data_IF_877636876517
#
_entry.id   IF_877636876517
#
_cell.length_a   1.000
_cell.length_b   1.000
_cell.length_c   1.000
_cell.angle_alpha   90.00
_cell.angle_beta   90.00
_cell.angle_gamma   90.00
#
_symmetry.space_group_name_H-M   'P 1'
#
loop_
_entity.id
_entity.type
_entity.pdbx_description
1 polymer ?
#
# COMPACT_ATOMS: atom_id res chain seq x y z
N UNK A 1 8.14 -23.61 -3.20
CA UNK A 1 7.38 -21.86 -3.61
C UNK A 1 5.89 -22.50 -4.03
N UNK A 2 4.87 -22.11 -3.66
CA UNK A 2 3.29 -22.23 -3.39
C UNK A 2 2.76 -20.86 -3.42
N UNK A 3 1.51 -20.94 -4.76
CA UNK A 3 0.43 -19.67 -4.79
C UNK A 3 -0.95 -20.24 -4.75
N UNK A 4 -2.01 -20.06 -3.86
CA UNK A 4 -3.17 -20.17 -3.89
C UNK A 4 -3.91 -18.63 -3.95
N UNK A 5 -4.92 -19.02 -4.77
CA UNK A 5 -5.96 -17.87 -5.56
C UNK A 5 -7.08 -18.10 -5.01
N UNK A 6 -8.04 -17.57 -4.91
CA UNK A 6 -9.42 -17.49 -3.67
C UNK A 6 -9.96 -16.57 -3.53
N UNK A 7 -11.41 -16.33 -3.58
CA UNK A 7 -12.49 -15.70 -3.50
C UNK A 7 -13.02 -15.12 -2.01
N UNK A 8 -13.33 -14.27 -1.53
CA UNK A 8 -14.40 -14.06 -0.23
C UNK A 8 -15.10 -13.19 -0.73
N UNK A 9 -15.91 -12.70 -0.12
CA UNK A 9 -17.22 -11.99 0.34
C UNK A 9 -16.66 -10.74 1.60
N UNK A 10 -16.47 -9.87 1.47
CA UNK A 10 -15.97 -8.52 2.29
C UNK A 10 -17.32 -8.52 2.91
N UNK A 11 -17.44 -7.70 3.73
CA UNK A 11 -18.86 -7.51 4.75
C UNK A 11 -19.47 -6.73 4.45
N UNK A 12 -19.66 -6.19 3.12
CA UNK A 12 -20.45 -5.34 2.28
C UNK A 12 -21.26 -6.17 1.00
N UNK A 13 -20.45 -7.61 1.53
CA UNK A 13 -20.79 -9.05 0.10
C UNK A 13 -20.60 -8.77 -1.37
N UNK A 14 -19.52 -8.03 -1.11
CA UNK A 14 -19.09 -7.81 -2.85
C UNK A 14 -17.33 -9.10 -2.59
N UNK A 15 -17.27 -9.36 -4.07
CA UNK A 15 -16.18 -10.56 -4.16
C UNK A 15 -14.97 -9.74 -3.87
N UNK A 16 -13.97 -10.19 -2.95
CA UNK A 16 -12.83 -10.02 -3.18
C UNK A 16 -11.68 -10.87 -3.38
N UNK A 17 -10.84 -11.04 -3.88
CA UNK A 17 -9.77 -11.42 -4.29
C UNK A 17 -8.97 -11.56 -3.88
N UNK A 18 -7.87 -12.76 -2.86
CA UNK A 18 -6.97 -13.01 -2.45
C UNK A 18 -5.87 -14.20 -2.82
N UNK A 19 -4.43 -13.46 -2.86
CA UNK A 19 -3.81 -14.89 -3.26
C UNK A 19 -2.63 -14.94 -2.08
N UNK A 20 -2.94 -16.05 -1.88
CA UNK A 20 -1.53 -16.67 -0.65
C UNK A 20 -0.32 -16.95 -1.60
N UNK A 21 1.00 -16.38 -1.51
CA UNK A 21 1.89 -17.20 -1.40
C UNK A 21 2.88 -17.00 -0.52
N UNK A 22 3.75 -18.52 -0.63
CA UNK A 22 4.51 -18.89 0.50
C UNK A 22 5.42 -19.65 -0.07
N UNK A 23 6.76 -19.18 0.71
CA UNK A 23 8.13 -20.42 0.48
C UNK A 23 7.81 -22.05 1.36
N UNK A 24 8.71 -22.43 1.25
CA UNK A 24 8.62 -24.13 1.44
C UNK A 24 8.18 -24.42 3.51
N UNK A 25 8.89 -23.21 3.64
CA UNK A 25 9.23 -23.31 4.93
C UNK A 25 8.56 -21.77 5.59
N UNK A 26 7.44 -21.29 5.56
CA UNK A 26 7.39 -19.71 6.30
C UNK A 26 7.54 -19.36 8.02
N UNK A 27 8.58 -18.32 8.16
CA UNK A 27 8.28 -18.23 8.83
C UNK A 27 7.88 -16.86 9.95
N UNK A 28 7.13 -15.98 8.79
CA UNK A 28 6.73 -15.22 9.10
C UNK A 28 5.50 -14.68 8.28
N UNK A 29 4.84 -13.59 8.60
CA UNK A 29 3.27 -13.35 7.61
C UNK A 29 2.95 -12.26 7.43
N UNK A 30 2.87 -11.67 6.09
CA UNK A 30 2.69 -10.35 6.01
C UNK A 30 1.47 -9.83 4.61
N UNK A 31 0.69 -8.70 5.36
CA UNK A 31 -0.12 -8.21 4.16
C UNK A 31 0.35 -7.49 3.20
N UNK A 32 -0.14 -7.15 1.92
CA UNK A 32 0.48 -6.51 0.77
C UNK A 32 -0.85 -5.84 0.49
N UNK A 33 -1.12 -4.22 0.85
CA UNK A 33 -2.19 -4.00 -0.01
C UNK A 33 -1.62 -2.90 -1.64
N UNK A 34 -2.47 -3.13 -2.19
CA UNK A 34 -1.69 -2.59 -3.84
C UNK A 34 -2.34 -1.08 -2.98
N UNK A 35 -1.96 0.17 -4.14
CA UNK A 35 -2.67 1.47 -3.99
C UNK A 35 -3.88 1.70 -5.31
N UNK A 36 -4.49 2.56 -5.04
CA UNK A 36 -5.61 3.37 -6.01
C UNK A 36 -5.70 2.68 -7.32
N UNK A 37 -6.66 2.12 -7.91
CA UNK A 37 -6.60 1.66 -9.35
C UNK A 37 -5.48 0.32 -9.60
N UNK A 38 -5.09 0.19 -8.32
CA UNK A 38 -4.20 -1.03 -8.61
C UNK A 38 -4.52 -2.41 -8.64
N UNK A 39 -3.87 -3.59 -8.68
CA UNK A 39 -3.98 -4.88 -8.65
C UNK A 39 -2.54 -5.69 -8.24
N UNK A 40 -3.19 -6.77 -7.36
CA UNK A 40 -1.64 -7.76 -7.19
C UNK A 40 -0.96 -7.74 -8.06
N UNK A 41 -1.27 -8.21 -9.79
CA UNK A 41 -0.26 -8.15 -10.46
C UNK A 41 0.34 -6.89 -10.75
N UNK A 42 0.50 -5.94 -10.66
CA UNK A 42 1.30 -4.58 -11.07
C UNK A 42 2.84 -4.91 -10.59
N UNK A 43 3.87 -4.68 -11.12
CA UNK A 43 5.05 -5.36 -11.32
C UNK A 43 5.66 -4.90 -9.85
N UNK A 44 5.40 -3.61 -9.18
CA UNK A 44 5.90 -2.93 -7.68
C UNK A 44 5.38 -3.59 -6.79
N UNK A 45 4.11 -4.21 -6.72
CA UNK A 45 3.25 -5.23 -5.82
C UNK A 45 3.93 -6.67 -5.81
N UNK A 46 4.47 -7.05 -7.09
CA UNK A 46 5.07 -8.46 -7.28
C UNK A 46 6.68 -7.96 -6.28
N UNK A 47 7.38 -6.96 -7.17
CA UNK A 47 8.55 -6.80 -6.50
C UNK A 47 8.48 -6.66 -5.04
N UNK A 48 7.67 -6.14 -4.10
CA UNK A 48 7.58 -6.03 -2.55
C UNK A 48 7.13 -7.62 -2.57
N UNK A 49 6.32 -8.47 -3.05
CA UNK A 49 5.87 -9.66 -2.69
C UNK A 49 7.11 -10.44 -2.85
N UNK A 50 8.06 -10.28 -3.76
CA UNK A 50 9.46 -10.96 -3.79
C UNK A 50 10.04 -11.06 -2.91
N UNK A 51 9.92 -9.65 -2.10
CA UNK A 51 11.38 -9.24 -1.14
C UNK A 51 10.97 -9.93 0.04
N UNK A 52 9.26 -10.33 0.28
CA UNK A 52 9.22 -10.63 1.52
C UNK A 52 9.19 -12.31 1.51
N UNK A 53 8.79 -12.66 0.07
CA UNK A 53 9.04 -14.04 -0.07
C UNK A 53 10.35 -14.55 -0.07
N UNK A 54 11.66 -14.04 -0.71
CA UNK A 54 13.11 -14.03 -0.18
C UNK A 54 13.40 -14.10 1.20
N UNK A 55 12.95 -13.59 2.06
CA UNK A 55 13.24 -13.41 3.74
C UNK A 55 12.07 -14.26 4.50
N UNK A 56 11.21 -15.55 3.82
CA UNK A 56 10.78 -16.53 4.12
C UNK A 56 9.67 -16.02 4.77
N UNK A 57 8.80 -14.91 4.41
CA UNK A 57 7.44 -14.59 4.59
C UNK A 57 6.40 -15.60 3.96
N UNK A 58 5.53 -15.74 4.67
CA UNK A 58 4.22 -16.05 3.79
C UNK A 58 3.48 -14.51 3.26
N UNK A 59 3.17 -14.41 2.07
CA UNK A 59 2.70 -13.12 1.57
C UNK A 59 1.21 -13.37 1.07
N UNK A 60 0.30 -12.66 1.79
CA UNK A 60 -1.26 -12.42 1.36
C UNK A 60 -0.99 -11.22 1.25
N UNK A 61 -1.36 -11.21 -0.61
CA UNK A 61 -2.14 -10.00 -1.05
C UNK A 61 -3.68 -9.85 -1.27
N UNK A 62 -4.26 -8.97 -1.90
CA UNK A 62 -5.59 -8.73 -2.23
C UNK A 62 -5.98 -7.81 -3.05
N UNK A 63 -6.59 -7.94 -4.32
CA UNK A 63 -7.16 -6.87 -5.02
C UNK A 63 -8.16 -6.25 -4.12
N UNK A 64 -7.96 -4.99 -4.16
CA UNK A 64 -9.15 -4.03 -2.90
C UNK A 64 -10.35 -4.29 -4.19
N UNK A 65 -11.45 -3.67 -3.48
CA UNK A 65 -13.01 -3.43 -4.21
C UNK A 65 -12.60 -2.00 -4.63
N UNK A 66 -13.60 -1.43 -5.56
CA UNK A 66 -13.44 -0.60 -6.58
C UNK A 66 -12.47 -0.55 -7.29
N UNK A 67 -11.38 -1.53 -7.33
CA UNK A 67 -10.15 -1.41 -8.19
C UNK A 67 -10.32 -1.84 -9.49
N UNK A 68 -8.96 -1.93 -10.24
CA UNK A 68 -8.95 -2.25 -11.80
C UNK A 68 -8.20 -3.67 -11.33
N UNK A 69 -8.60 -4.60 -10.34
CA UNK A 69 -8.23 -5.93 -10.37
C UNK A 69 -9.76 -6.81 -10.61
N UNK A 70 -9.27 -8.49 -9.94
CA UNK A 70 -10.54 -8.82 -10.38
C UNK A 70 -11.88 -8.88 -9.00
N UNK A 71 -11.50 -7.85 -7.93
CA UNK A 71 -12.30 -7.92 -7.42
C UNK A 71 -13.93 -7.00 -7.15
N UNK A 72 -14.83 -6.86 -6.86
CA UNK A 72 -16.06 -6.39 -7.42
C UNK A 72 -16.07 -4.66 -6.97
N UNK A 73 -16.72 -4.00 -7.49
CA UNK A 73 -16.85 -2.77 -7.20
C UNK A 73 -16.31 -1.98 -8.35
N UNK A 74 -17.03 -0.58 -8.56
CA UNK A 74 -16.79 0.74 -9.37
C UNK A 74 -15.27 1.39 -9.08
N UNK A 75 -14.71 1.95 -9.86
CA UNK A 75 -13.63 2.74 -9.15
C UNK A 75 -14.29 4.17 -9.06
N UNK A 76 -15.26 4.12 -9.64
CA UNK A 76 -16.08 5.94 -9.03
C UNK A 76 -16.43 5.51 -7.43
N UNK A 77 -16.70 4.55 -7.16
CA UNK A 77 -17.38 4.70 -5.82
C UNK A 77 -16.01 4.39 -4.65
N UNK A 78 -14.88 3.89 -4.41
CA UNK A 78 -13.16 4.37 -4.28
C UNK A 78 -13.03 5.28 -3.18
N UNK A 79 -12.94 5.03 -2.00
CA UNK A 79 -12.68 5.61 -0.44
C UNK A 79 -11.82 4.77 -0.09
N UNK A 80 -11.05 5.51 0.98
CA UNK A 80 -9.71 5.19 2.20
C UNK A 80 -10.83 4.22 2.95
N UNK A 81 -11.86 4.32 3.23
CA UNK A 81 -12.78 3.48 4.29
C UNK A 81 -12.51 2.06 3.55
N UNK A 82 -13.03 2.09 2.37
CA UNK A 82 -13.00 0.86 1.39
C UNK A 82 -11.65 0.03 1.22
N UNK A 83 -10.65 0.69 1.27
CA UNK A 83 -9.65 0.03 1.68
C UNK A 83 -9.46 -0.30 2.73
N UNK A 84 -9.75 0.34 3.86
CA UNK A 84 -9.25 -0.28 5.25
C UNK A 84 -10.45 -1.32 5.24
N UNK A 85 -11.26 -1.64 5.08
CA UNK A 85 -12.23 -2.52 5.34
C UNK A 85 -11.99 -3.42 4.84
N UNK A 86 -11.38 -3.71 3.51
CA UNK A 86 -11.01 -5.13 2.64
C UNK A 86 -9.79 -5.43 3.51
N UNK A 87 -8.90 -4.79 3.84
CA UNK A 87 -7.66 -4.99 4.71
C UNK A 87 -7.52 -5.59 5.90
N UNK A 88 -8.59 -5.21 7.03
CA UNK A 88 -9.66 -5.92 8.04
C UNK A 88 -10.14 -6.79 7.65
N UNK A 89 -11.02 -6.71 6.83
CA UNK A 89 -11.66 -8.31 6.36
C UNK A 89 -10.74 -9.64 5.77
N UNK A 90 -9.91 -9.29 5.00
CA UNK A 90 -8.71 -9.99 4.75
C UNK A 90 -7.72 -10.45 5.81
N UNK A 91 -7.43 -10.01 6.83
CA UNK A 91 -6.89 -9.98 7.68
C UNK A 91 -7.84 -10.75 9.19
N UNK A 92 -9.36 -10.89 9.22
CA UNK A 92 -10.02 -11.18 9.32
C UNK A 92 -10.50 -12.64 9.40
N UNK A 93 -9.86 -13.00 7.48
CA UNK A 93 -10.11 -14.57 7.20
C UNK A 93 -9.15 -14.88 7.15
N UNK A 94 -7.95 -14.01 7.39
CA UNK A 94 -6.30 -14.95 7.81
C UNK A 94 -6.59 -15.50 8.84
N UNK A 95 -7.34 -15.13 9.81
CA UNK A 95 -6.96 -15.31 11.54
C UNK A 95 -8.01 -16.83 11.51
N UNK A 96 -9.02 -16.84 11.01
CA UNK A 96 -9.55 -18.36 10.83
C UNK A 96 -8.50 -19.50 9.77
N UNK A 97 -7.56 -19.43 9.77
CA UNK A 97 -6.55 -19.96 8.88
C UNK A 97 -5.56 -20.69 9.70
N UNK A 98 -5.13 -22.11 10.10
CA UNK A 98 -4.55 -22.70 10.66
C UNK A 98 -3.27 -22.68 10.47
N UNK A 99 -2.50 -21.54 9.40
CA UNK A 99 -1.47 -20.87 9.05
C UNK A 99 -1.18 -19.67 9.73
N UNK A 100 -2.22 -18.94 10.63
CA UNK A 100 -2.25 -17.65 10.76
C UNK A 100 -1.17 -17.16 12.18
N UNK A 101 -0.69 -16.58 12.39
CA UNK A 101 0.35 -16.36 12.92
C UNK A 101 0.17 -14.80 13.53
N UNK A 102 1.00 -14.07 15.03
CA UNK A 102 0.39 -12.67 15.18
C UNK A 102 1.35 -12.99 16.34
N UNK A 103 2.58 -11.22 16.56
CA UNK A 103 2.57 -10.28 15.56
C UNK A 103 2.42 -10.54 13.78
N UNK A 104 1.81 -9.78 13.01
CA UNK A 104 2.09 -10.17 11.56
C UNK A 104 2.61 -8.63 11.08
N UNK A 105 3.22 -8.70 9.93
CA UNK A 105 3.74 -7.64 9.01
C UNK A 105 2.92 -7.19 7.99
N UNK A 106 3.22 -5.53 8.00
CA UNK A 106 1.93 -4.59 6.93
C UNK A 106 3.03 -4.05 5.91
N UNK A 107 2.84 -4.01 4.59
CA UNK A 107 3.18 -3.51 3.76
C UNK A 107 1.91 -3.02 3.06
N UNK A 108 2.63 -1.82 2.18
CA UNK A 108 1.42 -1.18 1.34
C UNK A 108 1.72 -0.54 0.71
N UNK A 109 1.15 0.22 -0.69
CA UNK A 109 1.52 1.34 -1.74
C UNK A 109 0.47 2.26 -1.95
N UNK A 110 0.87 3.23 -1.70
CA UNK A 110 -0.46 4.88 -2.11
C UNK A 110 -1.28 4.40 -0.80
N UNK A 111 -2.22 4.59 -1.54
CA UNK A 111 -3.48 4.14 -0.76
C UNK A 111 -4.02 2.93 0.40
N UNK A 112 -2.92 1.89 -0.55
CA UNK A 112 -2.41 1.02 0.19
C UNK A 112 -1.89 1.31 1.89
N UNK A 113 -0.49 1.99 1.11
CA UNK A 113 0.30 2.34 2.44
C UNK A 113 -0.64 2.72 3.70
N UNK A 114 -1.34 3.96 3.18
CA UNK A 114 -1.89 4.58 4.02
C UNK A 114 -2.42 3.75 4.69
N UNK A 115 -3.80 3.04 4.23
CA UNK A 115 -4.58 1.67 5.06
C UNK A 115 -3.84 1.08 6.13
N UNK A 116 -2.73 0.40 5.39
CA UNK A 116 -1.66 -0.31 6.64
C UNK A 116 -1.25 0.62 7.38
N UNK A 117 -0.31 1.50 7.27
CA UNK A 117 -0.45 2.39 8.65
C UNK A 117 -1.60 2.86 9.31
N UNK A 118 -2.35 3.27 8.94
CA UNK A 118 -4.03 3.37 9.89
C UNK A 118 -3.76 2.11 10.81
N UNK A 119 -4.01 1.43 10.42
CA UNK A 119 -4.65 -0.17 10.76
C UNK A 119 -3.31 0.17 11.87
N UNK A 120 -1.84 0.01 11.53
CA UNK A 120 -0.93 -0.04 12.39
C UNK A 120 -0.75 0.89 13.83
N UNK A 121 -0.97 2.25 13.78
CA UNK A 121 -1.87 3.14 14.46
C UNK A 121 -2.65 2.85 15.27
N UNK A 122 -3.43 1.78 15.35
CA UNK A 122 -4.88 1.37 15.85
C UNK A 122 -4.45 -0.01 16.57
N UNK A 123 -3.37 -0.75 15.86
CA UNK A 123 -3.61 -2.01 16.44
C UNK A 123 -1.72 -2.35 16.42
N UNK A 124 -1.01 -1.17 17.24
CA UNK A 124 0.22 -1.44 17.01
C UNK A 124 1.10 -2.87 17.85
N UNK A 125 0.52 -3.63 18.78
CA UNK A 125 0.81 -4.43 19.29
C UNK A 125 0.47 -5.79 18.38
N UNK A 126 -0.21 -5.94 17.59
CA UNK A 126 -0.42 -6.85 16.14
C UNK A 126 0.49 -7.16 15.09
N UNK A 127 1.55 -5.74 14.80
CA UNK A 127 2.56 -5.65 13.99
C UNK A 127 3.70 -5.86 14.43
N UNK A 128 4.29 -6.82 13.75
CA UNK A 128 5.83 -6.79 13.62
C UNK A 128 6.75 -6.21 12.87
N UNK A 129 6.61 -6.09 11.34
CA UNK A 129 7.51 -4.93 11.13
C UNK A 129 6.04 -3.83 10.06
N UNK A 130 6.19 -2.78 9.73
CA UNK A 130 5.50 -2.44 8.90
C UNK A 130 6.35 -1.15 7.82
N UNK A 131 5.99 -1.57 6.67
CA UNK A 131 6.32 -0.86 4.89
C UNK A 131 5.38 -0.34 4.53
N UNK A 132 4.69 0.85 5.20
CA UNK A 132 4.00 2.30 4.23
C UNK A 132 5.03 2.99 3.10
N UNK A 133 4.60 2.08 1.89
CA UNK A 133 5.53 2.64 0.87
C UNK A 133 4.93 3.76 0.03
N UNK A 134 5.12 4.86 -0.17
CA UNK A 134 4.74 5.83 -0.79
C UNK A 134 3.47 6.46 -0.37
N UNK A 135 3.48 6.29 0.86
CA UNK A 135 1.58 6.82 1.65
C UNK A 135 1.33 7.88 1.65
N UNK A 136 0.18 8.04 0.97
CA UNK A 136 -1.00 9.60 1.63
C UNK A 136 -0.68 9.63 2.67
N UNK A 137 -0.42 10.75 3.54
CA UNK A 137 -0.09 11.56 5.06
C UNK A 137 -1.31 11.75 5.26
N UNK A 138 -2.08 12.44 4.82
CA UNK A 138 -3.21 13.23 5.06
C UNK A 138 -3.94 14.38 3.98
N UNK A 139 -5.03 14.32 4.29
CA UNK A 139 -5.49 15.45 3.31
C UNK A 139 -4.96 16.52 3.13
N UNK A 140 -4.75 16.98 4.14
CA UNK A 140 -4.33 19.09 4.00
C UNK A 140 -2.39 18.70 3.34
N UNK A 141 -1.53 17.89 3.42
CA UNK A 141 -0.58 17.26 2.18
C UNK A 141 -0.80 17.14 0.98
N UNK A 142 -1.87 16.42 0.71
CA UNK A 142 -2.04 15.21 -0.63
C UNK A 142 -3.06 16.67 -1.51
N UNK A 143 -3.69 17.88 -1.26
CA UNK A 143 -4.42 18.27 -1.79
C UNK A 143 -3.98 19.28 -2.35
N UNK A 144 -2.43 19.75 -1.46
CA UNK A 144 -1.43 21.01 -1.90
C UNK A 144 -0.81 19.97 -3.17
N UNK A 145 -0.67 18.73 -3.75
CA UNK A 145 0.04 18.27 -4.37
C UNK A 145 -0.60 18.45 -5.85
N UNK A 146 -2.61 18.50 -6.13
CA UNK A 146 -3.32 19.09 -6.97
C UNK A 146 -2.55 20.33 -7.20
N UNK A 147 -3.19 19.83 -8.54
CA UNK A 147 -3.40 21.75 -9.27
C UNK A 147 -4.94 21.91 -8.95
N UNK A 148 -5.13 23.74 -8.60
CA UNK A 148 -6.47 23.73 -7.78
C UNK A 148 -7.27 23.93 -8.87
N UNK A 149 -7.16 24.09 -10.45
CA UNK A 149 -8.04 24.35 -11.40
C UNK A 149 -8.55 22.87 -11.85
N UNK A 150 -7.63 21.42 -12.08
CA UNK A 150 -8.00 20.34 -11.81
C UNK A 150 -8.89 19.84 -10.49
N UNK A 151 -8.30 20.11 -9.60
CA UNK A 151 -9.12 20.05 -8.41
C UNK A 151 -10.69 20.59 -8.37
N UNK A 152 -10.93 21.25 -8.80
CA UNK A 152 -12.41 22.17 -8.76
C UNK A 152 -12.81 21.61 -9.92
N UNK A 153 -12.35 21.04 -11.16
CA UNK A 153 -12.99 20.98 -12.33
C UNK A 153 -13.58 19.15 -11.64
N UNK A 154 -12.67 18.66 -10.98
CA UNK A 154 -12.75 17.14 -10.35
C UNK A 154 -13.99 17.28 -9.39
N UNK A 155 -14.06 18.29 -8.58
CA UNK A 155 -15.29 18.46 -7.31
C UNK A 155 -16.82 18.95 -7.73
N UNK A 156 -16.22 19.46 -9.30
CA UNK A 156 -17.88 20.13 -9.97
C UNK A 156 -18.46 18.96 -10.69
N UNK A 157 -17.37 18.26 -11.25
CA UNK A 157 -17.72 17.30 -12.11
C UNK A 157 -18.33 15.92 -10.80
N UNK A 158 -17.84 15.83 -10.22
CA UNK A 158 -17.99 14.67 -8.86
C UNK A 158 -16.94 13.48 -8.91
N UNK A 159 -16.56 13.21 -10.53
CA UNK A 159 -15.05 12.78 -10.83
C UNK A 159 -14.22 12.95 -11.51
N UNK A 160 -13.27 12.29 -11.71
CA UNK A 160 -11.59 12.01 -12.61
C UNK A 160 -11.90 11.00 -13.53
N UNK A 161 -11.32 11.13 -14.87
CA UNK A 161 -10.97 10.12 -15.44
C UNK A 161 -9.33 9.98 -15.23
N UNK A 162 -9.09 8.52 -15.52
CA UNK A 162 -8.01 8.49 -15.26
C UNK A 162 -7.04 7.07 -16.08
N UNK A 163 -6.09 7.38 -17.12
CA UNK A 163 -5.59 5.88 -17.95
C UNK A 163 -5.01 4.86 -17.04
N UNK A 164 -5.88 3.87 -16.59
CA UNK A 164 -5.49 2.57 -15.83
C UNK A 164 -3.77 2.41 -16.53
N UNK A 165 -2.84 2.38 -14.91
CA UNK A 165 -1.54 2.00 -15.25
C UNK A 165 -1.59 0.33 -15.31
N UNK A 166 -2.36 -0.42 -14.69
CA UNK A 166 -2.54 -1.51 -14.58
C UNK A 166 -2.93 -2.69 -16.38
N UNK A 167 -3.98 -1.59 -16.56
CA UNK A 167 -4.88 -2.29 -17.64
C UNK A 167 -4.70 -1.01 -18.96
N UNK A 168 -3.40 -1.13 -20.11
CA UNK A 168 -3.18 -0.28 -21.24
C UNK A 168 -4.92 -0.22 -21.91
N UNK A 169 -4.91 0.84 -22.52
CA UNK A 169 -6.21 1.35 -23.12
C UNK A 169 -7.29 1.40 -22.09
N UNK A 170 -7.47 1.24 -20.66
CA UNK A 170 -8.55 1.03 -19.76
C UNK A 170 -8.48 2.93 -18.92
N UNK A 171 -9.53 3.42 -18.99
CA UNK A 171 -9.93 4.74 -18.75
C UNK A 171 -10.84 4.44 -17.38
N UNK A 172 -10.18 4.58 -16.26
CA UNK A 172 -11.09 4.02 -14.96
C UNK A 172 -11.63 5.98 -14.89
N UNK A 173 -12.77 5.80 -13.95
CA UNK A 173 -13.25 7.23 -13.56
C UNK A 173 -12.97 7.09 -11.72
N UNK A 174 -12.30 8.18 -11.47
CA UNK A 174 -12.69 7.99 -9.66
C UNK A 174 -13.60 9.22 -9.11
N UNK A 175 -14.48 8.97 -8.35
CA UNK A 175 -15.42 9.41 -7.91
C UNK A 175 -14.45 10.70 -6.58
N UNK A 176 -15.06 12.04 -6.68
CA UNK A 176 -14.80 12.77 -5.26
C UNK A 176 -14.72 12.67 -3.52
N UNK A 177 -15.30 11.38 -3.89
CA UNK A 177 -15.93 10.53 -2.72
C UNK A 177 -13.81 10.18 -2.16
N UNK A 178 -13.52 9.86 -2.98
CA UNK A 178 -12.03 9.10 -2.14
C UNK A 178 -11.22 10.79 -1.90
N UNK A 179 -11.26 12.05 -2.48
CA UNK A 179 -10.72 13.04 -1.30
C UNK A 179 -11.49 13.55 -0.30
N UNK A 180 -12.98 12.96 0.00
CA UNK A 180 -14.01 13.33 0.75
C UNK A 180 -13.54 12.45 2.35
N UNK A 181 -13.27 11.23 1.61
CA UNK A 181 -12.84 10.06 2.98
C UNK A 181 -11.61 10.73 3.39
N UNK A 182 -10.62 10.98 2.66
CA UNK A 182 -8.90 11.09 2.62
C UNK A 182 -8.99 12.02 4.12
N UNK A 183 -10.01 12.79 4.41
CA UNK A 183 -10.70 14.16 5.73
C UNK A 183 -11.03 13.01 7.02
N UNK A 184 -10.74 11.87 7.08
CA UNK A 184 -11.22 11.14 7.92
C UNK A 184 -9.59 10.35 7.88
N UNK A 185 -8.64 10.53 7.25
CA UNK A 185 -7.63 9.77 7.73
C UNK A 185 -6.32 10.21 7.81
N UNK A 186 -5.39 11.26 8.74
CA UNK A 186 -4.81 11.60 8.86
C UNK A 186 -3.77 10.99 9.91
N UNK A 187 -2.16 10.45 9.40
CA UNK A 187 -1.69 9.58 9.84
C UNK A 187 -0.54 10.10 10.96
N UNK A 188 -1.24 11.59 10.87
CA UNK A 188 0.17 12.54 12.29
C UNK A 188 -0.33 12.34 13.56
N UNK A 189 -1.69 12.78 13.75
CA UNK A 189 -1.89 12.40 15.51
C UNK A 189 -1.83 11.07 16.30
N UNK A 190 -1.63 10.18 15.44
CA UNK A 190 -1.64 8.56 16.45
C UNK A 190 0.15 8.26 15.89
N UNK A 191 0.87 8.91 15.10
CA UNK A 191 2.39 8.20 14.50
C UNK A 191 3.03 7.83 16.04
N UNK A 192 2.47 8.76 16.97
CA UNK A 192 3.70 8.16 17.79
C UNK A 192 3.38 6.61 18.12
N UNK A 193 2.51 6.41 17.88
CA UNK A 193 1.91 4.61 17.89
C UNK A 193 2.80 3.60 17.01
N UNK A 194 3.03 4.15 16.07
CA UNK A 194 4.30 3.52 15.52
C UNK A 194 5.72 2.96 16.23
N UNK A 195 5.52 2.34 17.01
CA UNK A 195 6.80 1.93 17.45
C UNK A 195 7.70 0.67 17.31
N UNK A 196 6.97 -0.22 16.41
CA UNK A 196 7.45 -1.93 15.53
C UNK A 196 8.57 -0.76 14.64
N UNK A 197 9.53 -2.16 14.10
CA UNK A 197 10.34 -1.11 12.83
C UNK A 197 9.65 -1.09 11.64
N UNK A 198 10.43 0.28 11.30
CA UNK A 198 9.03 1.37 9.96
C UNK A 198 10.40 1.16 8.64
N UNK A 199 9.12 0.99 7.70
CA UNK A 199 10.13 1.43 6.20
C UNK A 199 9.37 1.88 5.58
N UNK A 200 10.01 3.41 5.45
CA UNK A 200 9.49 3.83 3.87
C UNK A 200 10.22 4.11 2.87
N UNK A 201 9.89 4.48 1.53
CA UNK A 201 10.00 4.41 0.47
C UNK A 201 9.36 5.60 -0.43
N UNK A 202 10.58 6.42 -0.88
CA UNK A 202 9.35 6.89 -2.04
C UNK A 202 10.84 7.32 -3.43
N UNK A 203 9.55 7.01 -4.74
CA UNK A 203 10.31 7.72 -5.60
C UNK A 203 10.86 9.25 -5.22
N UNK A 204 11.72 9.82 -6.16
CA UNK A 204 12.40 11.08 -6.29
C UNK A 204 11.34 12.33 -6.75
N UNK A 205 10.69 11.37 -7.70
CA UNK A 205 9.77 12.20 -8.68
C UNK A 205 8.42 11.72 -8.28
N UNK A 206 8.20 11.46 -7.32
CA UNK A 206 6.41 11.13 -6.70
C UNK A 206 5.90 12.41 -6.56
N UNK A 207 4.99 12.35 -7.58
CA UNK A 207 4.08 13.83 -7.04
C UNK A 207 2.46 13.72 -6.27
N UNK A 208 1.93 12.67 -6.53
CA UNK A 208 0.60 12.27 -5.80
C UNK A 208 1.40 12.15 -4.03
N UNK A 209 2.49 11.63 -3.76
CA UNK A 209 3.18 11.61 -2.44
C UNK A 209 4.79 12.13 -2.72
N UNK A 210 4.57 13.20 -2.83
CA UNK A 210 6.09 13.47 -2.04
C UNK A 210 7.06 13.58 -1.14
N UNK A 211 7.83 12.81 -1.51
CA UNK A 211 9.03 12.30 -0.37
C UNK A 211 9.00 13.36 0.81
N UNK A 212 8.77 14.73 0.69
CA UNK A 212 8.90 15.74 1.80
C UNK A 212 7.78 15.83 2.78
N UNK A 213 6.23 15.43 1.75
CA UNK A 213 5.23 14.89 2.54
C UNK A 213 5.12 13.50 4.20
N UNK A 214 6.14 12.63 3.44
CA UNK A 214 6.27 11.75 3.77
C UNK A 214 6.89 11.57 4.80
N UNK A 215 7.59 12.60 4.50
CA UNK A 215 9.46 12.85 5.83
C UNK A 215 8.73 13.58 6.74
N UNK A 216 7.19 14.49 7.10
CA UNK A 216 6.47 14.49 8.01
C UNK A 216 6.04 13.45 8.96
N UNK A 217 5.26 12.59 8.56
CA UNK A 217 5.02 11.67 9.55
C UNK A 217 5.94 10.72 9.84
N UNK A 218 7.27 10.48 8.97
CA UNK A 218 8.62 9.36 9.15
C UNK A 218 9.01 10.24 10.07
N UNK A 219 8.93 11.20 10.50
CA UNK A 219 10.06 12.36 11.43
C UNK A 219 8.98 12.13 12.76
N UNK A 220 7.75 12.56 12.99
CA UNK A 220 6.89 12.07 13.85
C UNK A 220 7.07 10.36 14.62
N UNK A 221 7.18 9.55 14.15
CA UNK A 221 7.27 8.06 14.14
C UNK A 221 8.61 7.79 15.51
N UNK A 222 8.25 7.15 16.57
CA UNK A 222 9.16 7.22 17.61
C UNK A 222 10.25 6.10 17.50
N UNK A 223 9.92 4.98 16.53
CA UNK A 223 10.61 3.76 16.35
C UNK A 223 12.20 4.51 15.90
N UNK A 224 12.70 3.27 16.95
CA UNK A 224 14.17 3.15 16.30
C UNK A 224 14.78 2.23 16.02
N UNK A 225 14.00 1.87 15.05
CA UNK A 225 14.64 0.91 13.43
C UNK A 225 13.34 1.60 12.92
N UNK A 226 13.73 2.68 12.39
CA UNK A 226 12.80 3.01 11.48
C UNK A 226 14.08 3.70 10.06
N UNK A 227 13.51 3.36 8.92
CA UNK A 227 14.34 3.49 7.62
C UNK A 227 13.75 4.15 6.68
N UNK A 228 13.84 5.46 5.98
CA UNK A 228 13.77 6.26 5.01
C UNK A 228 14.67 5.81 4.03
N UNK A 229 14.09 5.47 2.43
CA UNK A 229 14.77 5.20 1.27
C UNK A 229 14.32 6.12 0.27
N UNK A 230 14.85 7.10 -0.73
CA UNK A 230 14.61 8.06 -1.63
C UNK A 230 15.20 7.43 -3.28
N UNK A 231 14.69 6.71 -3.78
CA UNK A 231 14.48 6.04 -4.56
C UNK A 231 14.99 7.19 -5.86
N UNK A 232 16.23 7.07 -6.88
CA UNK A 232 16.51 8.53 -7.42
C UNK A 232 15.77 7.98 -9.12
N UNK A 233 15.68 9.09 -9.76
CA UNK A 233 14.86 8.93 -11.02
C UNK A 233 13.55 8.15 -11.31
N UNK A 234 12.97 7.40 -9.73
CA UNK A 234 11.69 6.82 -10.00
C UNK A 234 10.68 8.37 -9.54
N UNK A 235 9.50 7.62 -10.26
CA UNK A 235 8.16 7.94 -9.63
C UNK A 235 7.20 7.34 -8.76
N UNK A 236 6.06 7.94 -8.60
CA UNK A 236 5.19 7.06 -7.73
C UNK A 236 4.98 5.51 -7.33
N UNK A 237 5.17 5.11 -8.45
CA UNK A 237 5.09 3.52 -8.99
C UNK A 237 6.58 2.74 -9.18
N UNK A 238 7.67 3.48 -8.93
CA UNK A 238 8.71 3.09 -9.28
C UNK A 238 8.97 2.77 -10.42
N UNK A 239 8.46 3.52 -11.96
CA UNK A 239 9.25 3.34 -12.87
C UNK A 239 10.34 4.58 -12.92
N UNK A 240 10.99 4.78 -14.21
CA UNK A 240 12.19 5.50 -14.10
C UNK A 240 11.05 6.69 -15.21
N UNK A 241 11.21 8.10 -14.55
CA UNK A 241 11.04 9.30 -14.98
C UNK A 241 10.86 9.77 -16.02
N UNK A 242 12.20 9.46 -16.77
CA UNK A 242 12.08 9.75 -18.23
C UNK A 242 11.98 8.82 -19.29
N UNK A 243 11.43 7.53 -19.36
CA UNK A 243 11.23 6.25 -19.85
C UNK A 243 9.68 5.93 -19.43
N UNK A 244 9.50 6.03 -18.55
CA UNK A 244 7.80 5.48 -18.00
C UNK A 244 7.80 4.05 -17.93
N UNK A 245 8.83 3.49 -17.90
CA UNK A 245 9.06 1.98 -17.77
C UNK A 245 9.98 1.62 -16.48
N UNK A 246 9.23 0.78 -15.95
CA UNK A 246 10.15 0.15 -14.64
C UNK A 246 11.25 -0.67 -15.08
N UNK A 247 12.52 -0.54 -14.50
CA UNK A 247 13.77 -1.18 -15.05
C UNK A 247 14.73 -1.25 -13.63
N UNK A 248 15.92 -0.27 -13.68
CA UNK A 248 16.55 -0.52 -12.74
C UNK A 248 15.88 0.23 -11.24
N UNK A 249 15.14 0.83 -11.61
CA UNK A 249 14.34 1.76 -9.99
C UNK A 249 13.53 0.69 -9.22
N UNK A 250 13.03 -0.02 -10.30
CA UNK A 250 11.69 -1.32 -9.27
C UNK A 250 12.77 -2.11 -9.09
N UNK A 251 14.05 -2.21 -9.35
CA UNK A 251 14.77 -3.16 -8.40
C UNK A 251 15.69 -2.87 -7.54
N UNK A 252 16.13 -1.82 -7.10
CA UNK A 252 16.77 -0.92 -6.11
C UNK A 252 15.72 -0.80 -5.30
N UNK A 253 14.76 -0.57 -5.33
CA UNK A 253 13.09 -0.69 -4.64
C UNK A 253 12.77 -1.75 -3.86
N UNK A 254 13.09 -3.00 -4.69
CA UNK A 254 13.21 -3.91 -4.44
C UNK A 254 14.22 -4.42 -3.21
N UNK A 255 15.18 -4.29 -3.43
CA UNK A 255 16.47 -4.67 -3.20
C UNK A 255 16.69 -3.58 -1.67
N UNK A 256 16.42 -2.43 -1.64
CA UNK A 256 16.29 -1.44 -0.58
C UNK A 256 15.17 -2.58 0.52
N UNK A 257 14.18 -2.56 0.18
CA UNK A 257 12.94 -3.40 1.08
C UNK A 257 13.59 -4.78 1.41
N UNK A 258 14.04 -5.78 0.36
CA UNK A 258 14.57 -6.64 1.38
C UNK A 258 16.21 -6.83 2.18
N UNK A 259 16.78 -5.89 2.06
CA UNK A 259 18.11 -5.52 2.92
C UNK A 259 17.52 -5.15 4.14
N UNK A 260 16.74 -4.07 4.17
CA UNK A 260 16.38 -3.79 5.56
C UNK A 260 15.37 -4.76 6.35
N UNK A 261 14.77 -6.03 5.63
CA UNK A 261 14.18 -7.02 6.35
C UNK A 261 15.25 -7.88 6.84
N UNK A 262 16.20 -8.05 5.98
CA UNK A 262 17.35 -8.99 6.48
C UNK A 262 17.93 -8.67 7.70
N UNK A 263 18.16 -7.27 8.04
CA UNK A 263 19.26 -6.67 8.44
C UNK A 263 18.13 -6.18 9.86
N UNK A 264 16.99 -6.25 9.41
CA UNK A 264 15.64 -6.12 11.47
C UNK A 264 15.21 -7.36 11.59
N UNK A 265 15.15 -8.55 10.85
CA UNK A 265 14.99 -10.05 11.48
C UNK A 265 16.25 -10.64 11.69
N UNK A 266 17.24 -10.38 11.50
CA UNK A 266 18.16 -10.53 12.56
C UNK A 266 19.07 -9.98 13.82
N UNK A 267 18.13 -9.24 14.19
CA UNK A 267 17.86 -8.15 15.33
C UNK A 267 17.10 -8.53 16.53
N UNK A 268 16.08 -9.39 15.75
CA UNK A 268 15.08 -9.82 16.89
C UNK A 268 15.45 -11.31 16.48
#
# INVERSE_FOLDING_TARGET
MSTQRLAIKNRHGLKLVIQVDKPDNPKDLVFVAHGQGGSIVQDHIQAFTDAFLENGFRVVRFDATYSLGESEGDMMDVTYDSYLEDLEDVISWARAQNWFQQPFSLCGQSMGAQSTAWYAEHHPEEIKYLAPIAPTTNYELWVKTLDPEFRKVWQERGYKEEPSRSKPGVIGRVGWGVAESLKRFDLLPLADKLTMPVFFMAGEFDQPCPYKNQKVLFDLIPSKNKKFVKIADAEHSFRNHNTEQHGKELQVAKTALSTWLRSTISRT
#
